data_IF_755008504070
#
_entry.id   IF_755008504070
#
_cell.length_a   1.000
_cell.length_b   1.000
_cell.length_c   1.000
_cell.angle_alpha   90.00
_cell.angle_beta   90.00
_cell.angle_gamma   90.00
#
_symmetry.space_group_name_H-M   'P 1'
#
loop_
_entity.id
_entity.type
_entity.pdbx_description
1 polymer ?
#
# COMPACT_ATOMS: atom_id res chain seq x y z
N UNK A 1 5.73 13.28 -2.74
CA UNK A 1 6.26 11.70 -1.76
C UNK A 1 7.29 11.80 -2.02
N UNK A 2 8.12 11.56 -2.64
CA UNK A 2 9.73 11.35 -3.05
C UNK A 2 10.71 12.16 -2.75
N UNK A 3 10.50 13.70 -2.92
CA UNK A 3 10.73 14.57 -2.15
C UNK A 3 10.89 14.79 -0.81
N UNK A 4 9.92 14.68 0.23
CA UNK A 4 9.87 14.44 1.54
C UNK A 4 10.28 13.15 2.00
N UNK A 5 10.45 12.03 1.38
CA UNK A 5 11.46 10.93 1.99
C UNK A 5 12.62 11.03 1.38
N UNK A 6 13.28 12.21 0.58
CA UNK A 6 14.61 12.36 0.70
C UNK A 6 15.11 13.40 1.58
N UNK A 7 14.61 14.01 1.56
CA UNK A 7 14.38 15.28 3.15
C UNK A 7 14.28 14.47 4.59
N UNK A 8 13.93 13.27 4.45
CA UNK A 8 13.52 12.15 5.48
C UNK A 8 15.37 11.88 5.75
N UNK A 9 16.10 11.66 4.91
CA UNK A 9 17.23 10.91 4.83
C UNK A 9 16.74 9.14 5.31
N UNK A 10 16.16 8.64 4.85
CA UNK A 10 16.04 7.15 5.14
C UNK A 10 15.94 6.83 6.58
N UNK A 11 15.49 7.71 7.17
CA UNK A 11 15.14 7.67 8.46
C UNK A 11 13.74 7.36 8.98
N UNK A 12 13.40 7.85 7.87
CA UNK A 12 11.16 7.88 7.98
C UNK A 12 10.96 7.55 6.57
N UNK A 13 9.73 6.51 6.71
CA UNK A 13 9.02 6.41 5.79
C UNK A 13 7.77 7.24 5.59
N UNK A 14 7.63 7.73 4.36
CA UNK A 14 6.30 8.69 4.16
C UNK A 14 5.15 8.13 3.56
N UNK A 15 4.64 8.14 4.03
CA UNK A 15 2.83 7.27 3.77
C UNK A 15 1.75 8.46 3.01
N UNK A 16 0.78 7.90 2.43
CA UNK A 16 -0.37 8.81 1.97
C UNK A 16 -1.08 7.66 2.04
N UNK A 17 -2.23 8.19 2.43
CA UNK A 17 -3.76 7.38 2.34
C UNK A 17 -4.64 7.88 1.30
N UNK A 18 -4.56 7.06 -0.02
CA UNK A 18 -5.73 7.92 -0.73
C UNK A 18 -6.74 8.40 -0.35
N UNK A 19 -8.05 9.09 -1.27
CA UNK A 19 -9.52 9.19 -0.55
C UNK A 19 -9.84 7.92 -0.87
N UNK A 20 -10.78 7.64 0.23
CA UNK A 20 -11.44 6.79 1.30
C UNK A 20 -10.47 5.18 1.48
N UNK A 21 -9.49 5.59 1.65
CA UNK A 21 -8.28 4.47 2.05
C UNK A 21 -7.86 4.67 3.49
N UNK A 22 -8.47 4.66 4.43
CA UNK A 22 -7.89 5.44 5.77
C UNK A 22 -7.84 6.51 6.50
N UNK A 23 -8.03 7.40 5.36
CA UNK A 23 -7.62 8.77 5.50
C UNK A 23 -8.72 9.55 6.59
N UNK A 24 -8.35 9.73 7.70
CA UNK A 24 -8.94 10.20 8.95
C UNK A 24 -9.62 11.67 8.62
N UNK A 25 -9.15 12.75 7.67
CA UNK A 25 -9.42 14.12 7.39
C UNK A 25 -9.24 14.30 5.54
N UNK A 26 -10.59 13.67 5.37
CA UNK A 26 -10.91 13.60 4.03
C UNK A 26 -11.49 14.74 2.91
N UNK A 27 -11.15 15.65 3.89
CA UNK A 27 -11.34 16.81 2.98
C UNK A 27 -9.92 18.18 2.93
N UNK A 28 -9.06 17.02 3.45
CA UNK A 28 -7.83 17.86 3.58
C UNK A 28 -6.31 16.75 2.89
N UNK A 29 -5.57 17.37 2.18
CA UNK A 29 -4.85 16.46 1.49
C UNK A 29 -3.74 16.82 2.39
N UNK A 30 -2.85 15.12 3.19
CA UNK A 30 -2.06 15.23 3.90
C UNK A 30 -0.91 13.77 3.76
N UNK A 31 -0.08 14.10 3.76
CA UNK A 31 1.02 13.14 4.00
C UNK A 31 1.38 12.75 5.08
N UNK A 32 2.03 11.58 5.69
CA UNK A 32 2.37 11.03 7.24
C UNK A 32 3.36 10.70 7.03
N UNK A 33 4.21 10.76 7.83
CA UNK A 33 5.64 9.55 8.46
C UNK A 33 6.00 9.45 9.26
N UNK A 34 6.59 8.37 9.61
CA UNK A 34 6.81 7.45 10.71
C UNK A 34 8.14 6.56 10.77
N UNK A 35 8.58 6.40 11.69
CA UNK A 35 10.45 5.91 11.77
C UNK A 35 10.40 4.84 10.96
N UNK A 36 11.05 4.48 9.91
CA UNK A 36 11.81 3.43 9.25
C UNK A 36 11.64 1.97 10.02
N UNK A 37 11.53 1.02 9.06
CA UNK A 37 11.80 -0.74 9.16
C UNK A 37 10.89 -0.88 10.58
N UNK A 38 10.14 0.02 10.72
CA UNK A 38 8.20 -0.43 11.65
C UNK A 38 7.50 -0.93 11.09
N UNK A 39 7.19 -0.91 9.66
CA UNK A 39 6.30 -1.59 9.16
C UNK A 39 6.99 -2.76 8.31
N UNK A 40 6.50 -4.01 8.45
CA UNK A 40 7.33 -5.45 7.36
C UNK A 40 7.17 -5.30 6.54
N UNK A 41 6.86 -4.82 6.17
CA UNK A 41 7.20 -4.79 3.79
C UNK A 41 8.65 -3.89 4.10
N UNK A 42 8.86 -3.01 4.85
CA UNK A 42 10.38 -2.45 4.33
C UNK A 42 11.26 -3.78 4.85
N UNK A 43 11.13 -4.10 5.68
CA UNK A 43 12.14 -5.14 6.20
C UNK A 43 12.43 -6.42 5.01
N UNK A 44 10.74 -6.81 4.57
CA UNK A 44 10.65 -8.11 3.94
C UNK A 44 10.67 -7.48 2.36
N UNK A 45 11.00 -6.33 1.87
CA UNK A 45 11.18 -5.77 0.77
C UNK A 45 11.82 -6.22 -0.11
N UNK A 46 12.99 -6.42 -0.41
CA UNK A 46 13.35 -7.86 -1.12
C UNK A 46 13.07 -9.56 -1.01
N UNK A 47 12.62 -9.78 -0.24
CA UNK A 47 12.50 -11.54 -0.12
C UNK A 47 10.89 -11.47 -0.46
N UNK A 48 9.97 -10.32 -0.67
CA UNK A 48 8.43 -10.22 -0.97
C UNK A 48 8.81 -9.83 -2.60
N UNK A 49 9.76 -9.07 -2.96
CA UNK A 49 9.98 -9.46 -4.68
C UNK A 49 10.77 -10.45 -5.06
N UNK A 50 11.36 -11.21 -4.20
CA UNK A 50 11.97 -12.25 -4.47
C UNK A 50 10.97 -13.63 -4.70
N UNK A 51 10.02 -13.46 -3.88
CA UNK A 51 9.38 -14.51 -3.32
C UNK A 51 7.88 -14.96 -4.12
N UNK A 52 7.86 -13.73 -4.26
CA UNK A 52 5.77 -13.09 -4.62
C UNK A 52 6.27 -12.41 -6.32
N UNK A 53 7.27 -11.79 -6.82
CA UNK A 53 7.25 -11.29 -7.81
C UNK A 53 6.34 -11.66 -8.93
N UNK A 54 5.45 -11.77 -9.68
CA UNK A 54 4.52 -12.16 -10.70
C UNK A 54 4.53 -11.59 -12.34
N UNK A 55 5.41 -10.18 -12.22
CA UNK A 55 5.77 -9.33 -13.27
C UNK A 55 7.10 -8.33 -12.79
N UNK A 56 7.76 -8.36 -13.70
CA UNK A 56 8.93 -7.08 -13.42
C UNK A 56 9.27 -6.58 -14.69
N UNK A 57 9.24 -5.37 -14.54
CA UNK A 57 10.34 -4.36 -16.27
C UNK A 57 10.67 -3.51 -15.45
N UNK A 58 11.85 -2.99 -15.97
CA UNK A 58 13.04 -2.38 -15.97
C UNK A 58 12.81 -1.02 -17.25
N UNK A 59 12.44 0.40 -16.75
CA UNK A 59 12.78 1.53 -17.73
C UNK A 59 13.19 2.34 -17.54
N UNK A 60 13.85 3.18 -17.89
CA UNK A 60 14.77 4.57 -17.78
C UNK A 60 14.86 4.60 -16.21
N UNK A 61 16.05 3.67 -15.83
CA UNK A 61 16.81 3.20 -14.74
C UNK A 61 15.61 2.69 -13.23
N UNK A 62 14.22 2.68 -13.92
CA UNK A 62 13.39 2.57 -12.36
C UNK A 62 13.35 0.85 -13.09
N UNK A 63 12.90 0.07 -11.78
CA UNK A 63 12.55 -1.03 -11.28
C UNK A 63 11.33 -1.58 -11.47
N UNK A 64 9.82 -1.58 -11.87
CA UNK A 64 8.99 -1.98 -11.47
C UNK A 64 8.46 -3.71 -11.40
N UNK A 65 7.99 -3.92 -9.89
CA UNK A 65 7.72 -5.00 -10.32
C UNK A 65 6.30 -5.41 -9.65
N UNK A 66 5.69 -6.13 -10.16
CA UNK A 66 4.42 -6.51 -9.26
C UNK A 66 4.33 -7.34 -8.06
N UNK A 67 3.75 -7.66 -7.47
CA UNK A 67 3.83 -8.48 -5.95
C UNK A 67 2.85 -8.49 -5.87
N UNK A 68 2.07 -10.18 -5.45
CA UNK A 68 1.11 -10.82 -5.10
C UNK A 68 1.99 -11.74 -3.93
N UNK A 69 1.71 -11.53 -2.93
CA UNK A 69 2.15 -12.29 -1.76
C UNK A 69 0.35 -13.02 -1.02
N UNK A 70 -0.29 -13.56 -2.04
CA UNK A 70 -1.43 -14.24 -1.36
C UNK A 70 -2.34 -13.26 -0.89
N UNK A 71 -2.17 -12.23 -0.15
CA UNK A 71 -3.28 -11.12 0.50
C UNK A 71 -3.00 -10.05 -0.46
N UNK A 72 -1.27 -9.50 -0.51
CA UNK A 72 -1.38 -8.07 -0.72
C UNK A 72 -1.89 -8.16 -2.14
N UNK A 73 -1.58 -6.36 -3.16
CA UNK A 73 -1.31 -6.30 -4.36
C UNK A 73 -0.80 -5.07 -4.09
N UNK A 74 0.52 -5.62 -4.77
CA UNK A 74 1.29 -4.12 -4.54
C UNK A 74 2.40 -4.07 -5.83
N UNK A 75 2.57 -3.10 -6.18
CA UNK A 75 3.74 -2.49 -7.28
C UNK A 75 4.70 -1.73 -6.79
N UNK A 76 5.51 -2.56 -6.45
CA UNK A 76 7.29 -1.85 -6.00
C UNK A 76 7.83 -0.97 -7.19
N UNK A 77 8.55 0.02 -6.48
CA UNK A 77 9.30 1.14 -7.87
C UNK A 77 10.82 1.45 -6.99
N UNK A 78 11.70 1.14 -7.71
CA UNK A 78 12.77 1.28 -7.22
C UNK A 78 13.83 2.23 -8.19
N UNK A 79 14.62 3.04 -7.72
CA UNK A 79 15.71 3.69 -8.85
C UNK A 79 16.28 4.82 -8.08
N UNK A 80 16.97 5.67 -8.71
CA UNK A 80 17.73 7.07 -8.28
C UNK A 80 17.24 8.24 -8.80
N UNK A 81 16.22 8.11 -9.72
CA UNK A 81 15.72 9.79 -11.01
C UNK A 81 14.30 9.48 -10.10
N UNK A 82 14.30 10.70 -9.69
CA UNK A 82 13.04 11.03 -9.36
C UNK A 82 11.85 11.31 -10.49
N UNK A 83 12.60 11.68 -11.31
CA UNK A 83 11.23 12.45 -12.69
C UNK A 83 10.66 10.51 -13.27
N UNK A 84 12.16 10.03 -13.12
CA UNK A 84 11.62 8.91 -13.84
C UNK A 84 11.06 7.51 -12.87
N UNK A 85 10.84 7.90 -11.72
CA UNK A 85 10.36 7.46 -10.88
C UNK A 85 8.65 7.63 -11.06
N UNK A 86 8.31 9.19 -10.89
CA UNK A 86 7.33 9.85 -11.21
C UNK A 86 6.28 9.16 -12.57
N UNK A 87 7.31 9.28 -13.82
CA UNK A 87 6.75 8.72 -15.06
C UNK A 87 5.87 6.62 -15.02
N UNK A 88 6.91 6.56 -13.97
CA UNK A 88 6.22 5.32 -14.10
C UNK A 88 5.43 5.07 -13.17
N UNK A 89 5.40 5.77 -12.31
CA UNK A 89 3.65 5.74 -11.01
C UNK A 89 2.73 6.32 -12.21
N UNK A 90 2.91 8.14 -12.77
CA UNK A 90 2.17 7.74 -13.42
C UNK A 90 1.25 7.15 -14.33
N UNK A 91 2.22 6.29 -14.77
CA UNK A 91 2.03 5.14 -16.14
C UNK A 91 1.04 3.52 -15.38
N UNK A 92 1.52 3.67 -14.11
CA UNK A 92 0.60 2.64 -13.46
C UNK A 92 -0.91 3.31 -12.88
N UNK A 93 -0.46 4.44 -12.35
CA UNK A 93 -1.93 5.05 -11.63
C UNK A 93 -2.87 5.68 -13.01
N UNK A 94 -2.85 5.74 -14.20
CA UNK A 94 -3.47 5.77 -15.41
C UNK A 94 -3.64 4.33 -15.92
N UNK A 95 -3.08 3.72 -15.97
CA UNK A 95 -3.73 2.65 -16.30
C UNK A 95 -4.52 2.18 -15.31
N UNK A 96 -4.17 2.08 -14.33
CA UNK A 96 -5.00 1.25 -12.96
C UNK A 96 -6.73 2.27 -12.95
N UNK A 97 -6.14 3.37 -13.37
CA UNK A 97 -7.72 4.37 -13.08
C UNK A 97 -8.39 4.13 -14.90
N UNK A 98 -7.97 3.41 -15.45
CA UNK A 98 -8.42 3.11 -16.76
C UNK A 98 -9.12 2.17 -16.59
N UNK A 99 -8.55 0.54 -15.93
CA UNK A 99 -8.87 -0.42 -15.85
C UNK A 99 -10.05 -0.23 -14.73
N UNK A 100 -10.10 0.00 -13.58
CA UNK A 100 -11.49 0.52 -12.85
C UNK A 100 -12.67 1.12 -13.48
N UNK A 101 -12.44 2.04 -14.62
CA UNK A 101 -13.46 3.15 -15.18
C UNK A 101 -13.61 3.69 -13.86
N UNK A 102 -12.56 4.36 -13.27
CA UNK A 102 -12.85 5.78 -12.26
C UNK A 102 -12.69 6.93 -12.83
N UNK A 103 -13.84 7.95 -12.96
CA UNK A 103 -13.66 8.80 -12.77
C UNK A 103 -12.46 10.24 -11.93
N UNK A 104 -12.78 9.32 -10.81
CA UNK A 104 -11.49 10.01 -9.79
C UNK A 104 -10.75 9.35 -8.96
N UNK A 105 -9.70 9.40 -8.17
CA UNK A 105 -8.23 9.32 -7.97
C UNK A 105 -9.13 7.56 -7.51
N UNK A 106 -8.28 6.53 -8.03
CA UNK A 106 -8.22 5.56 -7.63
C UNK A 106 -7.53 4.75 -5.89
N UNK A 107 -8.57 4.16 -5.62
CA UNK A 107 -8.19 3.69 -4.04
C UNK A 107 -6.88 3.10 -4.05
N UNK A 108 -6.31 3.69 -3.65
CA UNK A 108 -4.30 3.15 -3.40
C UNK A 108 -4.01 3.33 -1.79
N UNK A 109 -2.97 3.29 -1.44
CA UNK A 109 -2.56 3.74 -0.04
C UNK A 109 -0.92 3.62 -0.67
N UNK A 110 0.00 4.44 -0.27
CA UNK A 110 1.55 4.54 -0.89
C UNK A 110 2.47 4.70 -0.26
N UNK A 111 3.70 3.67 0.24
CA UNK A 111 4.51 3.78 0.97
C UNK A 111 5.56 4.57 0.16
N UNK A 112 6.56 5.39 0.64
CA UNK A 112 7.65 5.53 -0.12
C UNK A 112 8.81 6.21 0.98
N UNK A 113 10.25 5.42 0.79
CA UNK A 113 11.40 5.91 1.81
C UNK A 113 12.47 5.74 0.82
N UNK A 114 13.59 6.16 1.26
CA UNK A 114 15.09 6.11 0.55
C UNK A 114 15.94 4.88 0.98
N UNK A 115 17.01 4.07 0.70
CA UNK A 115 17.92 3.06 0.81
C UNK A 115 19.32 3.79 0.52
N UNK A 116 19.73 4.62 0.91
CA UNK A 116 20.87 5.06 0.42
C UNK A 116 20.38 6.01 -0.99
N UNK A 117 20.82 5.85 -2.08
CA UNK A 117 20.52 7.10 -2.59
C UNK A 117 18.87 6.49 -3.67
N UNK A 118 18.73 5.48 -3.50
CA UNK A 118 17.90 5.09 -3.73
C UNK A 118 16.46 5.03 -3.33
N UNK A 119 15.36 5.54 -4.01
CA UNK A 119 13.89 5.68 -3.35
C UNK A 119 13.32 4.06 -4.06
N UNK A 120 12.33 3.91 -2.68
CA UNK A 120 11.80 2.91 -2.43
C UNK A 120 10.44 3.30 -3.10
N UNK A 121 9.69 2.91 -3.55
CA UNK A 121 7.88 3.43 -3.61
C UNK A 121 6.96 1.75 -3.41
N UNK A 122 6.29 1.54 -2.18
CA UNK A 122 5.30 0.80 -2.41
C UNK A 122 3.94 1.39 -2.65
N UNK A 123 3.27 0.72 -3.79
CA UNK A 123 1.74 1.13 -4.20
C UNK A 123 1.17 -0.20 -3.94
N UNK A 124 -0.04 0.20 -2.43
CA UNK A 124 -0.92 -1.29 -2.31
C UNK A 124 -1.99 -0.45 -3.24
N UNK A 125 -2.27 -1.73 -4.08
CA UNK A 125 -4.06 -1.54 -5.27
C UNK A 125 -4.74 -2.11 -4.07
N UNK A 126 -5.88 -1.14 -3.61
CA UNK A 126 -7.36 -1.12 -2.92
C UNK A 126 -7.97 -1.31 -3.91
N UNK A 127 -9.15 -2.63 -3.38
CA UNK A 127 -10.48 -2.37 -4.08
C UNK A 127 -11.82 -1.84 -3.67
N UNK A 128 -11.64 -1.73 -2.11
CA UNK A 128 -12.63 -1.36 -1.41
C UNK A 128 -11.85 -0.59 -0.20
N UNK A 129 -12.65 0.33 0.57
CA UNK A 129 -12.20 1.21 1.49
C UNK A 129 -12.54 0.20 2.80
N UNK A 130 -13.40 -0.29 3.32
CA UNK A 130 -13.39 -0.89 4.45
C UNK A 130 -14.16 -2.36 4.23
N UNK A 131 -13.58 -3.47 4.71
CA UNK A 131 -14.02 -4.43 4.42
C UNK A 131 -15.33 -5.04 5.33
N UNK A 132 -16.07 -5.92 4.76
CA UNK A 132 -17.28 -6.03 5.18
C UNK A 132 -17.42 -5.59 6.98
N UNK A 133 -16.64 -6.84 7.61
CA UNK A 133 -16.38 -7.20 9.20
C UNK A 133 -16.46 -5.58 9.59
N UNK A 134 -16.44 -4.72 8.95
CA UNK A 134 -16.68 -3.23 9.48
C UNK A 134 -17.69 -2.89 9.97
N UNK A 135 -18.62 -2.99 8.63
CA UNK A 135 -20.00 -3.13 8.80
C UNK A 135 -20.82 -3.78 9.76
N UNK A 136 -20.40 -4.77 9.96
CA UNK A 136 -21.23 -5.66 10.69
C UNK A 136 -21.39 -5.52 12.15
N UNK A 137 -22.57 -6.49 12.68
CA UNK A 137 -23.07 -5.73 13.94
C UNK A 137 -23.10 -6.55 14.97
N UNK A 138 -22.71 -6.71 16.46
CA UNK A 138 -22.98 -7.51 17.21
C UNK A 138 -21.15 -7.79 17.01
N UNK A 139 -21.06 -9.86 17.55
CA UNK A 139 -20.44 -10.16 17.33
C UNK A 139 -19.49 -10.14 16.10
N UNK A 140 -20.15 -9.85 14.67
CA UNK A 140 -19.26 -9.95 13.94
C UNK A 140 -18.51 -8.91 13.51
N UNK A 141 -18.93 -7.63 13.87
CA UNK A 141 -17.73 -6.32 13.71
C UNK A 141 -16.10 -6.77 14.07
N UNK A 142 -15.76 -6.08 13.20
CA UNK A 142 -14.41 -5.80 13.88
C UNK A 142 -14.23 -4.27 13.21
N UNK A 143 -13.51 -3.27 14.43
CA UNK A 143 -13.37 -1.97 14.08
C UNK A 143 -12.11 -1.71 13.33
N UNK A 144 -11.92 -2.23 12.21
CA UNK A 144 -10.42 -2.36 11.57
C UNK A 144 -10.84 -1.68 10.23
N UNK A 145 -10.14 -0.94 9.91
CA UNK A 145 -10.39 -0.04 8.35
C UNK A 145 -8.75 -0.09 7.96
N UNK A 146 -8.15 -1.05 7.25
CA UNK A 146 -7.03 -0.88 7.42
C UNK A 146 -6.63 0.53 6.49
N UNK A 147 -5.35 0.53 6.69
CA UNK A 147 -4.41 2.09 6.45
C UNK A 147 -3.18 1.62 5.34
N UNK A 148 -2.24 2.61 5.36
CA UNK A 148 -1.13 2.22 4.90
C UNK A 148 -0.29 1.38 6.50
N UNK A 149 -0.39 1.89 7.33
CA UNK A 149 0.71 1.33 8.63
C UNK A 149 0.17 0.00 8.84
N UNK A 150 -1.26 -0.63 8.39
CA UNK A 150 -2.06 -1.92 8.60
C UNK A 150 -1.28 -2.78 8.02
N UNK A 151 -1.60 -2.19 6.73
CA UNK A 151 -1.18 -3.37 5.22
C UNK A 151 0.27 -2.85 4.89
N UNK A 152 0.87 -2.44 5.50
CA UNK A 152 2.53 -2.35 5.72
C UNK A 152 2.98 -3.54 6.83
N UNK A 153 2.18 -3.83 7.36
CA UNK A 153 2.27 -5.23 8.47
C UNK A 153 2.20 -4.81 9.93
N UNK A 154 1.66 -3.76 10.19
CA UNK A 154 1.23 -3.05 11.58
C UNK A 154 0.01 -3.48 12.01
N UNK A 155 -0.82 -4.36 12.30
CA UNK A 155 -1.97 -4.76 12.56
C UNK A 155 -2.28 -3.81 13.82
N UNK A 156 -3.06 -2.41 13.41
CA UNK A 156 -3.70 -1.21 14.69
C UNK A 156 -5.18 -1.73 15.17
N UNK A 157 -4.93 -2.14 16.14
CA UNK A 157 -6.52 -2.70 16.63
C UNK A 157 -6.78 -1.94 17.75
N UNK A 158 -6.97 -1.06 18.09
CA UNK A 158 -7.62 0.07 19.10
C UNK A 158 -8.49 -0.53 19.97
N UNK A 159 -9.44 -1.41 19.53
CA UNK A 159 -10.45 -1.59 20.29
C UNK A 159 -10.02 -3.05 20.97
N UNK A 160 -10.16 -2.97 22.49
CA UNK A 160 -9.41 -4.16 22.88
C UNK A 160 -10.55 -6.07 22.73
N UNK A 161 -11.61 -5.50 23.03
CA UNK A 161 -12.74 -6.43 22.48
C UNK A 161 -12.17 -7.20 21.08
N UNK A 162 -12.29 -6.41 19.78
CA UNK A 162 -11.65 -6.83 18.51
C UNK A 162 -10.45 -7.37 18.57
N UNK A 163 -9.23 -6.55 19.25
CA UNK A 163 -8.11 -7.00 19.60
C UNK A 163 -7.99 -8.70 20.19
N UNK A 164 -9.08 -9.10 21.43
CA UNK A 164 -9.23 -10.27 21.89
C UNK A 164 -9.40 -11.26 20.96
N UNK A 165 -10.58 -10.69 20.25
CA UNK A 165 -10.84 -11.60 19.10
C UNK A 165 -10.53 -11.87 17.84
N UNK A 166 -9.57 -11.44 17.21
CA UNK A 166 -8.90 -11.08 16.22
C UNK A 166 -8.17 -12.27 16.33
N UNK A 167 -8.22 -12.91 14.72
CA UNK A 167 -7.29 -14.42 14.14
C UNK A 167 -6.58 -14.21 13.43
N UNK A 168 -5.76 -15.07 12.88
CA UNK A 168 -5.27 -15.42 11.39
C UNK A 168 -6.36 -15.38 10.22
N UNK A 169 -7.18 -15.96 10.56
CA UNK A 169 -8.38 -16.48 9.35
C UNK A 169 -8.76 -14.70 9.24
N UNK A 170 -9.65 -14.58 10.69
CA UNK A 170 -10.24 -12.98 10.52
C UNK A 170 -8.95 -11.87 9.61
N UNK A 171 -8.07 -11.51 10.07
CA UNK A 171 -7.02 -11.00 9.57
C UNK A 171 -6.62 -11.08 8.24
N UNK A 172 -6.57 -12.39 7.62
CA UNK A 172 -6.62 -12.88 6.26
C UNK A 172 -8.19 -11.95 5.30
N UNK A 173 -9.21 -12.63 5.89
CA UNK A 173 -10.20 -12.24 5.32
C UNK A 173 -10.29 -10.94 5.27
N UNK A 174 -10.26 -9.78 6.47
CA UNK A 174 -10.56 -8.30 6.45
C UNK A 174 -9.45 -7.91 5.31
N UNK A 175 -8.28 -8.36 5.22
CA UNK A 175 -7.21 -7.57 4.23
C UNK A 175 -7.36 -8.42 2.69
N UNK A 176 -7.63 -9.64 2.54
CA UNK A 176 -7.94 -9.87 1.08
C UNK A 176 -8.66 -9.11 0.23
N UNK A 177 -10.29 -8.87 1.28
CA UNK A 177 -11.21 -7.98 1.14
C UNK A 177 -11.08 -6.82 0.35
N UNK A 178 -9.81 -5.95 0.40
CA UNK A 178 -9.35 -4.40 0.50
C UNK A 178 -8.54 -4.62 -0.54
N UNK A 179 -8.21 -5.55 -0.83
CA UNK A 179 -6.98 -5.52 -2.18
C UNK A 179 -7.56 -5.94 -3.70
N UNK A 180 -7.53 -5.85 -4.90
CA UNK A 180 -7.75 -6.01 -6.03
C UNK A 180 -7.13 -7.41 -6.39
N UNK A 181 -8.37 -7.93 -7.36
CA UNK A 181 -7.71 -9.05 -8.05
C UNK A 181 -6.72 -9.28 -8.51
N UNK A 182 -5.52 -10.56 -8.28
CA UNK A 182 -4.42 -10.67 -9.33
C UNK A 182 -4.72 -10.50 -10.97
N UNK A 183 -5.63 -11.01 -11.38
CA UNK A 183 -6.02 -10.72 -12.65
C UNK A 183 -5.71 -9.20 -13.26
N UNK A 184 -6.32 -7.81 -12.20
CA UNK A 184 -6.40 -6.89 -12.14
C UNK A 184 -4.71 -6.09 -11.87
N UNK A 185 -3.99 -6.64 -11.27
CA UNK A 185 -2.60 -6.53 -10.88
C UNK A 185 -1.55 -6.88 -12.30
N UNK A 186 -1.57 -8.26 -12.57
CA UNK A 186 -1.17 -8.55 -14.06
C UNK A 186 -2.05 -7.76 -15.80
N UNK A 187 -2.38 -6.90 -15.14
CA UNK A 187 -2.79 -6.08 -16.44
C UNK A 187 -2.08 -4.56 -16.05
N UNK A 188 -1.94 -4.04 -15.09
CA UNK A 188 -0.93 -3.08 -15.31
C UNK A 188 0.35 -2.70 -15.87
#
# INVERSE_FOLDING_TARGET
MLKLANDLDGEFTVFYNGPKCGASAPDHFHFQAGTRKFMTVENDFVTLKRRYAVNSRLTDGVEVTMVDDGIRKMVFLEGTNEMAIEKEFYSIFNRYSELKHLDEEPLMNILAWTEGEEFRVVVFLREKHRPARYFAEGTERILLSPASVDIGGVGVIPVEDDFNRITQEILTELMTEVFVSRELLLKL
#
